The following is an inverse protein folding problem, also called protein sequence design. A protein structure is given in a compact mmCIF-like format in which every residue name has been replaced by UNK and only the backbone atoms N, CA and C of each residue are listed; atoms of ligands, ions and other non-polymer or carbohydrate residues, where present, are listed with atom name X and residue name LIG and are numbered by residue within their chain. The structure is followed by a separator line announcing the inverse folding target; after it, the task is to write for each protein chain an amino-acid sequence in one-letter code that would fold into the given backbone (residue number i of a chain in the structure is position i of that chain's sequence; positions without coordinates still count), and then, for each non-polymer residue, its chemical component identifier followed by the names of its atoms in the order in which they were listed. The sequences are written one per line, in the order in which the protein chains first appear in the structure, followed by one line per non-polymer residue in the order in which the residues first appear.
data_IF_742293283816
#
_entry.id   IF_742293283816
#
_cell.length_a   1.000
_cell.length_b   1.000
_cell.length_c   1.000
_cell.angle_alpha   90.00
_cell.angle_beta   90.00
_cell.angle_gamma   90.00
#
_symmetry.space_group_name_H-M   'P 1'
#
loop_
_entity.id
_entity.type
_entity.pdbx_description
1 polymer ?
#
# COMPACT_ATOMS: atom_id res chain seq x y z
N UNK A 1 3.24 15.02 -13.70
CA UNK A 1 2.75 16.04 -12.42
C UNK A 1 2.30 14.79 -11.16
N UNK A 2 2.95 15.53 -10.17
CA UNK A 2 3.38 14.16 -8.99
C UNK A 2 2.17 13.41 -8.75
N UNK A 3 0.73 14.24 -8.62
CA UNK A 3 -0.23 13.67 -8.66
C UNK A 3 -0.63 12.07 -9.64
N UNK A 4 -0.38 12.83 -11.03
CA UNK A 4 -0.75 12.07 -12.03
C UNK A 4 0.21 10.86 -12.02
N UNK A 5 1.65 10.89 -11.66
CA UNK A 5 2.67 10.37 -11.93
C UNK A 5 2.55 9.59 -10.89
N UNK A 6 1.64 9.41 -9.48
CA UNK A 6 1.84 8.33 -8.83
C UNK A 6 0.41 7.33 -8.69
N UNK A 7 -0.31 8.21 -9.22
CA UNK A 7 -1.87 7.40 -9.74
C UNK A 7 -1.12 6.60 -10.96
N UNK A 8 -0.83 6.31 -11.59
CA UNK A 8 -0.13 5.99 -13.14
C UNK A 8 0.68 4.75 -12.12
N UNK A 9 1.43 4.85 -11.50
CA UNK A 9 2.67 3.85 -10.74
C UNK A 9 1.74 2.84 -10.09
N UNK A 10 0.50 3.15 -9.43
CA UNK A 10 -0.56 2.45 -8.51
C UNK A 10 -1.59 1.34 -10.12
N UNK A 11 -1.66 2.21 -10.73
CA UNK A 11 -2.25 1.12 -11.90
C UNK A 11 -1.30 0.48 -12.96
N UNK A 12 0.04 0.23 -12.81
CA UNK A 12 0.99 -0.22 -13.87
C UNK A 12 1.19 -1.93 -12.57
N UNK A 13 0.85 -2.98 -13.66
CA UNK A 13 0.87 -4.50 -12.96
C UNK A 13 2.17 -4.92 -12.53
N UNK A 14 3.39 -4.04 -13.40
CA UNK A 14 4.45 -4.07 -13.26
C UNK A 14 5.38 -3.03 -12.18
N UNK A 15 4.80 -2.20 -11.56
CA UNK A 15 5.20 -1.38 -10.59
C UNK A 15 4.70 -1.55 -9.32
N UNK A 16 3.49 -2.33 -9.26
CA UNK A 16 3.21 -2.78 -7.64
C UNK A 16 2.76 -3.97 -7.63
N UNK A 17 2.81 -4.93 -7.09
CA UNK A 17 2.54 -6.36 -6.73
C UNK A 17 1.41 -6.73 -6.72
N UNK A 18 0.10 -5.43 -5.58
CA UNK A 18 -0.81 -6.13 -5.17
C UNK A 18 -1.56 -4.37 -5.59
N UNK A 19 -2.13 -3.64 -6.82
CA UNK A 19 -2.71 -2.48 -7.73
C UNK A 19 -3.86 -2.32 -6.63
N UNK A 20 -3.61 -1.06 -6.45
CA UNK A 20 -4.85 -0.08 -5.58
C UNK A 20 -5.67 0.93 -6.94
N UNK A 21 -5.40 0.68 -7.96
CA UNK A 21 -6.15 1.59 -8.92
C UNK A 21 -6.12 0.60 -9.96
N UNK A 22 -7.27 -0.09 -11.04
CA UNK A 22 -8.26 -0.10 -12.10
C UNK A 22 -7.84 0.94 -13.29
N UNK A 23 -6.67 1.17 -13.73
CA UNK A 23 -6.68 1.94 -14.75
C UNK A 23 -6.85 1.84 -16.46
N UNK A 24 -8.28 2.05 -17.36
CA UNK A 24 -8.57 2.00 -18.75
C UNK A 24 -7.84 2.92 -19.60
N UNK A 25 -6.86 3.28 -20.66
CA UNK A 25 -6.50 4.17 -21.58
C UNK A 25 -4.54 3.35 -21.26
N UNK A 26 -4.40 4.12 -22.18
CA UNK A 26 -2.55 3.83 -21.66
C UNK A 26 -1.91 4.16 -20.49
N UNK A 27 -1.31 3.58 -19.66
CA UNK A 27 -1.06 3.38 -18.65
C UNK A 27 0.75 4.00 -18.44
N UNK A 28 1.25 3.11 -19.87
CA UNK A 28 2.68 3.00 -19.99
C UNK A 28 3.03 1.48 -20.59
N UNK A 29 4.41 1.21 -20.32
CA UNK A 29 4.52 0.23 -20.62
C UNK A 29 5.94 -0.80 -19.83
N UNK A 30 6.21 -1.95 -19.90
CA UNK A 30 7.69 -2.07 -19.24
C UNK A 30 9.11 -1.84 -19.89
N UNK A 31 8.65 -1.26 -21.29
CA UNK A 31 9.71 -0.96 -21.99
C UNK A 31 10.27 0.93 -21.72
N UNK A 32 9.09 1.19 -20.76
CA UNK A 32 9.55 3.18 -20.29
C UNK A 32 8.92 3.86 -21.29
N UNK A 33 7.37 3.44 -22.56
CA UNK A 33 6.77 3.84 -23.09
C UNK A 33 5.62 4.96 -21.26
N UNK A 34 6.07 6.45 -21.78
CA UNK A 34 5.07 7.20 -20.96
C UNK A 34 3.84 6.95 -21.06
N UNK A 35 2.70 6.75 -20.08
CA UNK A 35 1.66 6.78 -19.96
C UNK A 35 1.04 8.08 -20.85
N UNK A 36 -0.30 7.82 -21.51
CA UNK A 36 -1.04 8.93 -21.91
C UNK A 36 -1.54 10.34 -21.21
N UNK A 37 -1.78 11.47 -21.58
CA UNK A 37 -2.09 12.23 -20.47
C UNK A 37 -3.55 12.20 -20.24
N UNK A 38 -3.51 12.58 -18.77
CA UNK A 38 -4.80 12.56 -17.60
C UNK A 38 -6.51 12.51 -18.36
N UNK A 39 -6.00 13.48 -19.12
CA UNK A 39 -7.52 13.63 -19.92
C UNK A 39 -8.11 11.96 -21.03
N UNK A 40 -7.30 11.07 -21.46
CA UNK A 40 -7.02 10.09 -22.07
C UNK A 40 -7.36 8.95 -21.56
N UNK A 41 -7.47 8.87 -20.22
CA UNK A 41 -7.21 7.85 -18.68
C UNK A 41 -8.71 7.60 -17.96
N UNK A 42 -8.91 6.60 -17.53
CA UNK A 42 -10.25 6.81 -17.09
C UNK A 42 -9.05 5.72 -15.50
N UNK A 43 -9.45 5.48 -14.43
CA UNK A 43 -9.12 5.18 -13.42
C UNK A 43 -10.75 4.85 -12.31
N UNK A 44 -10.14 3.64 -11.35
CA UNK A 44 -11.16 3.81 -10.86
C UNK A 44 -10.30 2.85 -9.26
N UNK A 45 -10.89 2.64 -7.79
CA UNK A 45 -10.56 2.01 -6.95
C UNK A 45 -10.36 0.57 -7.48
N UNK A 46 -9.52 -0.56 -7.17
CA UNK A 46 -9.38 -1.99 -7.49
C UNK A 46 -10.21 -2.17 -5.82
N UNK A 47 -10.43 -3.58 -6.01
CA UNK A 47 -11.66 -3.76 -4.89
C UNK A 47 -10.43 -4.25 -3.37
N UNK A 48 -9.10 -4.19 -3.37
CA UNK A 48 -8.24 -3.89 -2.85
C UNK A 48 -8.48 -2.71 -1.82
N UNK A 49 -7.90 -2.15 -3.35
CA UNK A 49 -8.07 -0.37 -2.49
C UNK A 49 -9.28 0.02 -1.92
N UNK A 50 -10.32 -0.73 -2.12
CA UNK A 50 -12.00 -0.28 -1.72
C UNK A 50 -11.61 -1.15 0.02
N UNK A 51 -11.21 -2.07 0.71
CA UNK A 51 -10.90 -2.75 1.69
C UNK A 51 -10.06 -1.75 2.36
N UNK A 52 -9.04 -1.02 1.81
CA UNK A 52 -8.49 0.45 2.72
C UNK A 52 -9.39 1.21 3.28
N UNK A 53 -10.21 1.30 2.71
CA UNK A 53 -10.82 3.03 3.19
C UNK A 53 -12.72 2.14 3.69
N UNK A 54 -12.25 0.87 3.86
CA UNK A 54 -13.56 -0.18 4.78
C UNK A 54 -13.79 0.57 6.05
N UNK A 55 -14.78 0.76 6.89
CA UNK A 55 -15.23 1.35 7.76
C UNK A 55 -14.53 3.18 7.71
N UNK A 56 -13.99 3.62 7.11
CA UNK A 56 -14.05 5.23 7.50
C UNK A 56 -14.83 5.66 7.62
N UNK A 57 -15.99 5.60 7.36
CA UNK A 57 -17.30 6.53 7.92
C UNK A 57 -17.41 6.24 9.38
N UNK A 58 -16.81 5.48 10.24
CA UNK A 58 -17.23 4.98 11.32
C UNK A 58 -16.48 5.15 12.55
N UNK A 59 -15.64 6.31 12.35
CA UNK A 59 -15.15 6.99 13.41
C UNK A 59 -13.79 6.50 13.73
N UNK A 60 -13.50 5.38 13.26
CA UNK A 60 -12.24 4.89 13.28
C UNK A 60 -10.42 5.19 13.70
N UNK A 61 -10.75 6.47 12.76
CA UNK A 61 -9.36 6.86 12.64
C UNK A 61 -9.92 8.61 12.74
N UNK A 62 -8.61 9.44 13.42
CA UNK A 62 -8.93 10.85 13.43
C UNK A 62 -8.54 11.67 12.47
N UNK A 63 -9.62 12.70 11.70
CA UNK A 63 -9.47 13.50 10.84
C UNK A 63 -9.12 14.83 11.18
N UNK A 64 -8.32 15.31 9.98
CA UNK A 64 -7.83 17.04 10.56
C UNK A 64 -7.79 17.74 8.99
N UNK A 65 -8.10 19.07 9.30
CA UNK A 65 -8.52 19.93 8.26
C UNK A 65 -7.27 20.01 7.20
N UNK A 66 -7.76 20.26 6.13
CA UNK A 66 -7.04 20.37 4.60
C UNK A 66 -6.09 21.78 4.60
N UNK A 67 -5.58 21.88 3.97
CA UNK A 67 -4.44 22.79 3.98
C UNK A 67 -4.93 24.89 3.64
N UNK A 68 -6.30 24.86 3.59
CA UNK A 68 -7.17 25.89 3.69
C UNK A 68 -8.48 25.86 4.17
N UNK A 69 -8.34 24.95 5.42
CA UNK A 69 -9.68 24.25 6.27
C UNK A 69 -10.65 24.35 5.70
N UNK A 70 -11.12 24.50 4.47
CA UNK A 70 -12.20 24.34 3.81
C UNK A 70 -13.08 22.83 3.88
N UNK A 71 -12.25 21.56 3.79
CA UNK A 71 -12.56 20.09 3.89
C UNK A 71 -11.64 19.69 5.31
N UNK A 72 -11.88 18.28 5.38
CA UNK A 72 -11.14 17.42 6.36
C UNK A 72 -10.86 16.17 5.68
N UNK A 73 -9.95 15.78 6.12
CA UNK A 73 -9.25 14.90 5.43
C UNK A 73 -8.71 13.92 6.50
N UNK A 74 -8.59 12.22 6.61
CA UNK A 74 -7.70 11.55 7.25
C UNK A 74 -6.61 11.52 8.16
N UNK A 75 -6.14 11.52 9.05
CA UNK A 75 -4.56 11.42 8.96
C UNK A 75 -4.05 10.20 8.60
N UNK A 76 -4.93 8.99 8.79
CA UNK A 76 -4.34 7.62 8.48
C UNK A 76 -5.81 6.88 7.62
N UNK A 77 -5.48 5.44 6.79
CA UNK A 77 -6.66 4.96 6.61
C UNK A 77 -7.04 3.72 7.63
N UNK A 78 -7.86 3.39 7.78
CA UNK A 78 -8.08 1.83 8.16
C UNK A 78 -7.19 0.84 8.09
N UNK A 79 -6.49 0.62 6.31
CA UNK A 79 -5.67 -0.43 6.42
C UNK A 79 -6.12 -2.18 6.46
N UNK A 80 -7.09 -2.59 6.86
CA UNK A 80 -7.38 -4.11 7.52
C UNK A 80 -6.14 -4.78 7.33
N UNK A 81 -5.33 -4.25 6.21
CA UNK A 81 -4.11 -5.76 5.45
C UNK A 81 -3.08 -4.39 5.73
N UNK A 82 -1.71 -5.10 5.62
CA UNK A 82 -0.51 -4.60 5.80
C UNK A 82 -0.18 -4.26 4.51
N UNK A 83 -0.05 -2.90 4.06
CA UNK A 83 -0.06 -3.06 2.61
C UNK A 83 1.59 -2.51 2.57
N UNK A 84 1.69 -1.53 3.58
CA UNK A 84 3.50 -1.72 3.57
C UNK A 84 4.18 -2.59 3.53
N UNK A 85 3.85 -3.97 3.66
CA UNK A 85 4.81 -4.80 3.67
C UNK A 85 4.66 -5.46 2.39
N UNK A 86 3.22 -5.86 1.54
CA UNK A 86 2.96 -6.46 0.09
C UNK A 86 3.06 -5.64 -0.94
N UNK A 87 3.55 -4.04 -0.46
CA UNK A 87 3.25 -3.16 -1.98
C UNK A 87 5.24 -2.80 -1.73
N UNK A 88 5.30 -2.97 -0.19
CA UNK A 88 6.50 -1.69 -0.21
C UNK A 88 6.81 -0.59 -0.42
N UNK A 89 7.81 0.24 -0.12
CA UNK A 89 8.29 1.80 -0.62
C UNK A 89 9.50 1.74 -0.90
N UNK A 90 9.44 3.05 -1.39
CA UNK A 90 10.96 3.81 -1.93
C UNK A 90 10.94 5.33 -1.83
N UNK A 91 11.76 5.91 -1.17
CA UNK A 91 11.80 7.25 -0.96
C UNK A 91 13.23 7.61 -0.70
N UNK A 92 13.30 8.99 -0.94
CA UNK A 92 14.67 9.66 -0.68
C UNK A 92 13.96 10.56 -0.02
N UNK A 93 14.46 11.27 1.47
CA UNK A 93 14.08 12.19 2.16
C UNK A 93 15.56 12.74 2.51
N UNK A 94 15.30 14.31 3.44
CA UNK A 94 16.95 14.57 3.68
C UNK A 94 17.25 13.86 4.68
N UNK A 95 18.51 13.40 4.55
CA UNK A 95 19.49 13.09 4.96
C UNK A 95 18.84 11.55 5.45
N UNK A 96 18.08 10.75 5.15
CA UNK A 96 17.94 9.47 4.95
C UNK A 96 16.90 8.99 3.73
N UNK A 97 17.29 7.37 3.56
CA UNK A 97 16.02 6.70 2.33
C UNK A 97 15.85 5.70 2.85
N UNK A 98 14.59 5.36 2.50
CA UNK A 98 13.81 4.21 2.52
C UNK A 98 13.73 3.71 1.30
N UNK A 99 14.14 1.73 0.94
CA UNK A 99 13.73 0.90 0.40
C UNK A 99 13.40 -0.31 1.04
N UNK A 100 11.78 -0.82 1.22
CA UNK A 100 11.30 -2.11 1.51
C UNK A 100 10.50 -2.79 0.32
N UNK A 101 11.02 -3.99 -0.28
CA UNK A 101 10.90 -4.67 -1.31
C UNK A 101 9.32 -5.05 -0.77
N UNK A 102 8.48 -5.61 -2.03
CA UNK A 102 6.68 -5.99 -1.89
C UNK A 102 7.18 -7.87 -1.34
N UNK A 103 6.23 -8.35 -0.69
CA UNK A 103 6.04 -9.41 0.20
C UNK A 103 4.70 -9.88 -0.42
N UNK A 104 4.59 -11.24 -0.35
CA UNK A 104 3.45 -12.06 -0.81
C UNK A 104 2.30 -11.66 0.25
N UNK A 105 1.34 -11.14 0.08
CA UNK A 105 0.42 -11.27 0.80
C UNK A 105 -0.03 -12.38 1.88
N UNK A 106 -0.44 -13.59 1.31
CA UNK A 106 -0.65 -14.50 1.84
C UNK A 106 0.56 -14.89 3.21
N UNK A 107 2.00 -15.11 3.02
CA UNK A 107 2.73 -15.47 3.47
C UNK A 107 2.70 -14.21 5.20
N UNK A 108 2.62 -13.22 4.57
CA UNK A 108 2.39 -11.87 5.75
C UNK A 108 1.46 -12.22 6.52
N UNK A 109 0.11 -11.98 6.05
CA UNK A 109 -1.18 -12.48 6.61
C UNK A 109 -0.88 -13.64 7.76
N UNK A 110 0.02 -14.61 7.13
CA UNK A 110 -0.17 -16.08 7.71
C UNK A 110 0.87 -15.51 9.08
N UNK A 111 1.81 -14.72 8.99
CA UNK A 111 2.77 -14.71 9.84
C UNK A 111 2.52 -13.68 11.06
N UNK A 112 1.35 -12.30 10.32
CA UNK A 112 0.58 -11.83 11.14
C UNK A 112 -0.69 -12.39 12.21
N UNK A 113 -0.83 -13.46 11.61
CA UNK A 113 -1.99 -14.12 12.08
C UNK A 113 -1.23 -15.54 13.49
N UNK A 114 0.28 -15.89 13.15
CA UNK A 114 0.73 -16.53 13.63
C UNK A 114 1.49 -15.62 15.64
N UNK A 115 1.58 -14.41 14.38
CA UNK A 115 2.17 -13.40 15.61
C UNK A 115 0.83 -13.17 17.08
N UNK A 116 -0.07 -12.55 16.03
CA UNK A 116 -1.53 -12.49 16.86
C UNK A 116 -1.45 -13.53 18.56
N UNK A 117 -1.45 -14.79 17.58
CA UNK A 117 -1.37 -16.49 18.51
C UNK A 117 -0.46 -16.51 19.49
N UNK A 118 1.01 -15.84 19.05
CA UNK A 118 2.11 -16.51 19.82
C UNK A 118 2.45 -15.22 20.72
N UNK A 119 2.04 -14.01 21.17
CA UNK A 119 2.10 -12.92 21.59
C UNK A 119 2.95 -12.45 23.31
N UNK A 120 2.98 -13.53 23.88
CA UNK A 120 3.90 -14.30 25.04
C UNK A 120 5.07 -14.37 24.49
N UNK A 121 5.04 -14.87 23.50
CA UNK A 121 7.01 -15.35 22.67
C UNK A 121 7.52 -13.85 22.71
N UNK A 122 8.52 -13.95 23.78
CA UNK A 122 9.55 -12.71 24.02
C UNK A 122 11.03 -12.83 23.38
N UNK A 123 10.89 -14.06 22.64
CA UNK A 123 12.69 -14.67 22.42
C UNK A 123 12.64 -14.25 20.92
N UNK A 124 12.93 -13.76 20.24
CA UNK A 124 12.95 -12.65 19.02
C UNK A 124 13.79 -13.88 18.03
N UNK A 125 14.83 -14.58 17.99
CA UNK A 125 15.49 -15.54 17.39
C UNK A 125 14.59 -16.84 17.49
N UNK A 126 14.03 -17.17 18.55
CA UNK A 126 12.66 -18.16 18.13
C UNK A 126 11.77 -16.95 17.02
N UNK A 127 11.33 -16.50 17.62
CA UNK A 127 10.29 -15.96 16.32
C UNK A 127 10.80 -15.88 15.23
N UNK A 128 12.09 -15.40 14.52
CA UNK A 128 12.52 -15.43 13.25
C UNK A 128 12.80 -16.46 12.52
N UNK A 129 13.21 -17.46 13.78
CA UNK A 129 13.15 -19.28 13.20
C UNK A 129 11.92 -19.51 12.71
N UNK A 130 10.51 -19.05 13.86
CA UNK A 130 9.21 -19.71 13.51
C UNK A 130 8.49 -18.76 11.77
N UNK A 131 8.84 -17.84 12.02
CA UNK A 131 8.34 -16.54 11.00
C UNK A 131 8.93 -17.44 9.32
N UNK A 132 10.20 -17.19 9.39
CA UNK A 132 10.83 -17.81 7.98
C UNK A 132 10.43 -19.42 7.83
N UNK A 133 9.70 -20.36 8.88
CA UNK A 133 9.31 -21.59 8.48
C UNK A 133 8.21 -21.45 8.10
N UNK A 134 7.33 -19.98 8.11
CA UNK A 134 6.10 -19.70 7.28
C UNK A 134 5.98 -19.22 6.02
N UNK A 135 6.99 -18.17 6.22
CA UNK A 135 7.35 -17.64 4.45
C UNK A 135 8.44 -18.62 3.87
N UNK A 136 9.09 -19.45 4.35
CA UNK A 136 9.49 -20.60 2.99
C UNK A 136 8.55 -21.61 2.19
#
# INVERSE_FOLDING_TARGET
SAVYDALVRMAQPFSMHYRLIEGQGNFGSVDGDSPAAMRYTEAKLSVLAGEMLSDLDKDVVDFRPNYDESLSEPELLPAPFPNLLINGSSGIAVGMATSIPPHNMGEVLEAVIWLIKNRDLSDIDEINENLLSIIS
#
